data_IF_639512195687
#
_entry.id   IF_639512195687
#
_cell.length_a   1.000
_cell.length_b   1.000
_cell.length_c   1.000
_cell.angle_alpha   90.00
_cell.angle_beta   90.00
_cell.angle_gamma   90.00
#
_symmetry.space_group_name_H-M   'P 1'
#
loop_
_entity.id
_entity.type
_entity.pdbx_description
1 polymer ?
#
# COMPACT_ATOMS: atom_id res chain seq x y z
N UNK A 1 -9.31 10.23 23.97
CA UNK A 1 -9.68 10.75 22.71
C UNK A 1 -8.56 10.29 21.66
N UNK A 2 -8.49 9.01 20.87
CA UNK A 2 -7.52 8.27 20.58
C UNK A 2 -7.64 9.21 19.21
N UNK A 3 -6.82 9.97 18.48
CA UNK A 3 -6.70 10.87 17.30
C UNK A 3 -7.15 10.58 16.15
N UNK A 4 -7.74 10.58 15.69
CA UNK A 4 -8.05 10.50 14.24
C UNK A 4 -6.73 11.21 13.43
N UNK A 5 -5.30 10.95 13.64
CA UNK A 5 -4.57 11.79 12.75
C UNK A 5 -4.05 10.85 11.32
N UNK A 6 -4.69 11.37 10.55
CA UNK A 6 -4.51 11.75 9.34
C UNK A 6 -4.34 10.84 8.55
N UNK A 7 -5.55 9.50 8.07
CA UNK A 7 -5.56 8.54 7.04
C UNK A 7 -6.06 9.28 5.72
N UNK A 8 -5.42 10.79 5.47
CA UNK A 8 -6.19 11.30 4.04
C UNK A 8 -5.22 11.12 3.33
N UNK A 9 -4.09 10.34 3.20
CA UNK A 9 -3.26 10.04 2.48
C UNK A 9 -2.52 8.60 2.65
N UNK A 10 -3.34 7.84 3.52
CA UNK A 10 -3.55 6.63 3.33
C UNK A 10 -3.75 5.91 2.01
N UNK A 11 -3.29 4.51 1.77
CA UNK A 11 -3.64 3.23 0.78
C UNK A 11 -3.21 1.94 1.27
N UNK A 12 -4.12 1.40 1.12
CA UNK A 12 -3.71 -0.56 0.84
C UNK A 12 -3.17 -1.18 -0.19
N UNK A 13 -1.80 -1.61 0.06
CA UNK A 13 -1.13 -2.38 -0.58
C UNK A 13 -1.19 -3.73 -0.94
N UNK A 14 -2.03 -4.63 -1.53
CA UNK A 14 -2.18 -6.17 -1.15
C UNK A 14 -1.73 -6.60 -1.87
N UNK A 15 -1.13 -7.32 -1.72
CA UNK A 15 -0.33 -8.70 -2.52
C UNK A 15 -0.91 -9.60 -3.35
N UNK A 16 -0.84 -10.05 -4.16
CA UNK A 16 -1.30 -11.14 -4.80
C UNK A 16 -0.49 -12.51 -4.62
N UNK A 17 0.46 -13.09 -4.67
CA UNK A 17 1.23 -14.23 -4.54
C UNK A 17 2.13 -13.76 -4.09
N UNK A 18 2.41 -14.39 -2.83
CA UNK A 18 3.26 -14.13 -1.31
C UNK A 18 3.39 -12.36 -1.55
N UNK A 19 4.55 -12.08 -0.58
CA UNK A 19 4.36 -11.00 -0.03
C UNK A 19 6.10 -10.64 0.68
N UNK A 20 6.85 -9.75 -0.30
CA UNK A 20 8.30 -9.76 0.22
C UNK A 20 8.28 -9.41 1.71
N UNK A 21 9.46 -9.05 2.66
CA UNK A 21 9.47 -8.88 4.04
C UNK A 21 9.02 -7.37 4.16
N UNK A 22 8.76 -7.34 5.46
CA UNK A 22 8.05 -5.43 5.65
C UNK A 22 9.56 -4.63 5.05
N UNK A 23 10.42 -5.20 6.04
CA UNK A 23 11.99 -4.11 6.04
C UNK A 23 12.11 -3.71 4.44
N UNK A 24 11.95 -5.04 3.61
CA UNK A 24 12.08 -4.60 1.62
C UNK A 24 10.99 -3.72 1.54
N UNK A 25 10.18 -3.66 2.10
CA UNK A 25 8.70 -3.38 1.06
C UNK A 25 9.51 -1.86 1.66
N UNK A 26 9.43 -1.52 3.35
CA UNK A 26 10.05 -0.08 3.38
C UNK A 26 10.97 0.67 2.46
N UNK A 27 12.01 0.26 1.77
CA UNK A 27 12.59 0.65 1.12
C UNK A 27 12.51 0.47 -0.44
N UNK A 28 11.81 -0.26 -1.00
CA UNK A 28 11.27 -0.84 -2.15
C UNK A 28 10.41 -0.04 -2.75
N UNK A 29 9.14 -0.04 -1.87
CA UNK A 29 8.36 0.91 -2.46
C UNK A 29 8.64 2.10 -2.85
N UNK A 30 8.36 2.93 -1.47
CA UNK A 30 9.62 4.28 -2.26
C UNK A 30 9.96 4.62 -3.70
N UNK A 31 11.32 3.49 -3.76
CA UNK A 31 12.18 3.73 -5.16
C UNK A 31 11.20 3.03 -5.88
N UNK A 32 10.54 2.06 -6.10
CA UNK A 32 9.72 1.53 -7.41
C UNK A 32 8.64 1.91 -7.36
N UNK A 33 7.97 2.81 -6.60
CA UNK A 33 6.72 3.55 -6.86
C UNK A 33 7.16 5.21 -7.13
N UNK A 34 8.46 5.46 -7.24
CA UNK A 34 8.68 6.68 -7.58
C UNK A 34 7.92 7.70 -6.41
N UNK A 35 7.62 7.72 -5.24
CA UNK A 35 7.74 8.73 -4.26
C UNK A 35 8.46 9.89 -3.85
N UNK A 36 8.12 10.74 -4.18
CA UNK A 36 9.35 11.89 -3.84
C UNK A 36 9.38 11.82 -2.39
N UNK A 37 8.07 11.93 -1.56
CA UNK A 37 8.43 12.19 0.45
C UNK A 37 8.87 10.57 0.70
N UNK A 38 9.07 10.67 1.98
CA UNK A 38 9.52 9.74 3.13
C UNK A 38 7.81 8.85 3.54
N UNK A 39 7.34 7.81 2.96
CA UNK A 39 6.39 7.01 3.11
C UNK A 39 6.09 6.33 4.35
N UNK A 40 5.46 6.09 5.44
CA UNK A 40 5.38 4.61 6.45
C UNK A 40 4.49 3.79 6.20
N UNK A 41 5.13 2.55 6.29
CA UNK A 41 4.63 1.09 5.66
C UNK A 41 4.38 0.66 7.30
N UNK A 42 2.93 0.00 7.22
CA UNK A 42 3.14 -0.78 8.09
C UNK A 42 2.08 -1.70 7.42
N UNK A 43 2.25 -3.18 8.17
CA UNK A 43 2.06 -4.43 8.08
C UNK A 43 0.57 -4.41 8.61
N UNK A 44 -0.73 -4.88 7.87
CA UNK A 44 -1.98 -4.78 8.58
C UNK A 44 -2.20 -6.22 8.72
N UNK A 45 -2.89 -6.90 7.92
CA UNK A 45 -2.91 -8.34 7.77
C UNK A 45 -2.91 -9.13 6.63
N UNK A 46 -2.32 -10.51 6.38
CA UNK A 46 -2.97 -11.39 5.78
C UNK A 46 -2.30 -10.97 4.30
N UNK A 47 -0.97 -10.47 3.92
CA UNK A 47 -0.64 -10.12 3.03
C UNK A 47 -0.76 -8.73 2.18
N UNK A 48 -1.62 -7.69 3.57
CA UNK A 48 -2.19 -6.12 3.15
C UNK A 48 -1.07 -5.48 3.91
N UNK A 49 -0.92 -4.12 3.21
CA UNK A 49 0.43 -3.36 3.70
C UNK A 49 -0.46 -1.81 3.89
N UNK A 50 -0.72 -1.41 4.98
CA UNK A 50 -0.83 0.54 4.94
C UNK A 50 0.38 1.24 4.70
N UNK A 51 0.11 2.21 3.98
CA UNK A 51 0.96 2.82 2.75
C UNK A 51 0.75 3.89 2.99
N UNK A 52 1.28 5.07 3.91
CA UNK A 52 0.89 6.40 4.27
C UNK A 52 1.69 7.37 3.76
N UNK A 53 1.39 8.56 2.67
CA UNK A 53 2.37 9.01 2.33
C UNK A 53 1.91 10.22 3.14
N UNK A 54 3.26 11.36 3.09
CA UNK A 54 3.60 12.29 3.68
C UNK A 54 2.65 13.45 2.86
N UNK A 55 2.68 13.02 1.80
CA UNK A 55 2.45 14.72 0.38
C UNK A 55 1.33 13.83 -0.32
N UNK A 56 0.24 14.79 -1.03
CA UNK A 56 -0.65 14.80 -1.77
C UNK A 56 -0.55 14.01 -3.19
N UNK A 57 0.73 14.36 -3.81
CA UNK A 57 1.20 13.92 -4.98
C UNK A 57 1.60 12.50 -5.06
N UNK A 58 2.42 12.03 -4.01
CA UNK A 58 2.78 10.74 -3.58
C UNK A 58 1.03 9.77 -3.75
N UNK A 59 0.00 10.23 -3.06
CA UNK A 59 -1.06 9.49 -2.57
C UNK A 59 -1.57 9.18 -4.33
N UNK A 60 -1.71 10.75 -5.11
CA UNK A 60 -1.95 10.61 -6.08
C UNK A 60 -1.23 9.75 -6.82
N UNK A 61 -0.01 9.42 -7.31
CA UNK A 61 1.06 8.16 -7.60
C UNK A 61 0.48 7.22 -7.69
N UNK A 62 -0.30 6.61 -5.80
CA UNK A 62 0.11 5.35 -5.66
C UNK A 62 -1.75 5.04 -6.00
N UNK A 63 -2.21 6.09 -6.18
CA UNK A 63 -3.91 5.85 -6.64
C UNK A 63 -4.06 5.99 -8.29
N UNK A 64 -3.34 7.02 -8.90
CA UNK A 64 -3.25 6.83 -10.50
C UNK A 64 -3.18 5.75 -10.65
N UNK A 65 -2.32 4.73 -9.77
CA UNK A 65 -1.81 3.26 -10.59
C UNK A 65 -2.48 2.45 -10.31
N UNK A 66 -3.24 1.19 -10.43
CA UNK A 66 -4.22 0.50 -9.66
C UNK A 66 -3.31 -0.95 -9.07
N UNK A 67 -2.05 -1.32 -10.03
CA UNK A 67 -0.73 -2.34 -10.02
C UNK A 67 0.35 -1.86 -9.80
N UNK A 68 1.08 -2.57 -9.25
CA UNK A 68 2.85 -2.23 -8.89
C UNK A 68 3.26 -3.78 -8.71
N UNK A 69 4.03 -3.37 -9.63
CA UNK A 69 4.92 -4.61 -9.77
C UNK A 69 6.02 -4.57 -8.67
N UNK A 70 6.37 -5.17 -7.58
CA UNK A 70 7.84 -4.95 -6.26
C UNK A 70 8.54 -5.91 -7.24
N UNK A 71 9.48 -5.44 -7.15
CA UNK A 71 10.63 -7.27 -7.61
C UNK A 71 11.85 -6.76 -6.63
N UNK A 72 11.74 -8.04 -6.20
CA UNK A 72 12.93 -8.28 -4.97
C UNK A 72 13.67 -9.53 -5.39
N UNK A 73 14.95 -9.66 -6.14
CA UNK A 73 15.98 -10.11 -6.51
C UNK A 73 15.12 -10.93 -8.01
N UNK A 74 15.06 -11.97 -7.66
CA UNK A 74 14.71 -12.70 -8.96
C UNK A 74 13.10 -12.85 -8.89
N UNK A 75 12.06 -12.43 -8.07
CA UNK A 75 10.79 -12.53 -7.79
C UNK A 75 10.01 -11.49 -7.95
N UNK A 76 8.70 -11.17 -8.61
CA UNK A 76 8.58 -10.14 -8.14
C UNK A 76 6.69 -10.27 -8.01
N UNK A 77 6.20 -9.64 -7.12
CA UNK A 77 5.55 -9.57 -6.21
C UNK A 77 3.88 -8.29 -7.36
N UNK A 78 2.93 -8.74 -7.25
CA UNK A 78 1.90 -7.93 -7.61
C UNK A 78 1.54 -7.20 -6.54
N UNK A 79 1.62 -5.81 -6.59
CA UNK A 79 0.74 -5.02 -5.46
C UNK A 79 -0.51 -4.31 -6.14
N UNK A 80 -1.17 -4.31 -5.65
CA UNK A 80 -2.76 -3.43 -5.96
C UNK A 80 -2.92 -2.59 -4.90
N UNK A 81 -2.83 -1.76 -5.21
CA UNK A 81 -3.34 -0.02 -4.15
C UNK A 81 -5.03 0.01 -4.24
N UNK A 82 -5.19 0.44 -3.28
CA UNK A 82 -6.51 0.48 -2.90
C UNK A 82 -6.83 1.75 -1.92
N UNK A 83 -7.85 2.78 -1.94
CA UNK A 83 -7.84 3.38 -1.03
C UNK A 83 -8.22 2.94 0.43
N UNK A 84 -7.64 3.51 1.90
CA UNK A 84 -8.10 3.49 2.73
C UNK A 84 -9.06 3.88 3.03
N UNK A 85 -9.69 2.36 3.43
CA UNK A 85 -11.27 2.93 4.16
C UNK A 85 -11.35 1.98 5.72
N UNK A 86 -12.10 2.81 6.53
CA UNK A 86 -12.36 2.64 8.12
C UNK A 86 -13.27 0.75 8.40
N UNK A 87 -14.05 0.93 7.11
CA UNK A 87 -14.55 0.09 7.10
C UNK A 87 -14.26 -1.55 5.76
N UNK A 88 -12.97 -1.26 5.94
CA UNK A 88 -11.78 -2.12 5.24
C UNK A 88 -11.85 -3.87 5.74
N UNK A 89 -12.67 -4.79 6.06
CA UNK A 89 -12.84 -5.97 6.00
C UNK A 89 -12.32 -6.60 5.11
N UNK A 90 -11.22 -7.50 5.75
CA UNK A 90 -10.47 -8.43 4.52
C UNK A 90 -11.57 -9.83 3.93
N UNK A 91 -12.44 -9.71 4.75
CA UNK A 91 -13.23 -10.97 4.71
C UNK A 91 -14.78 -10.84 3.47
N UNK A 92 -14.48 -9.44 3.20
CA UNK A 92 -15.50 -9.29 2.16
C UNK A 92 -15.27 -9.00 0.48
N UNK A 93 -15.45 -10.03 0.30
CA UNK A 93 -15.69 -10.89 -1.54
C UNK A 93 -16.53 -9.80 -2.14
N UNK A 94 -15.32 -8.65 -2.92
CA UNK A 94 -16.17 -7.61 -3.58
C UNK A 94 -16.89 -8.25 -4.37
N UNK A 95 -17.84 -8.18 -4.36
CA UNK A 95 -18.81 -8.88 -5.57
C UNK A 95 -18.89 -7.33 -6.48
N UNK A 96 -18.42 -7.16 -7.78
CA UNK A 96 -18.68 -5.86 -9.14
C UNK A 96 -20.54 -6.02 -8.87
N UNK A 97 -20.51 -4.72 -8.77
CA UNK A 97 -22.29 -4.09 -9.68
C UNK A 97 -22.02 -3.44 -10.19
#
# INVERSE_FOLDING_TARGET
MVEQQDLKYAVVGKFSHGMPSIAFLRTAIPKQCSLKAEVNIGLLHNRHVLIRCSIEEDYVTLMSRPNFWIKENSKSFLMRTFKWDIGFTPKKRQAWR
#
